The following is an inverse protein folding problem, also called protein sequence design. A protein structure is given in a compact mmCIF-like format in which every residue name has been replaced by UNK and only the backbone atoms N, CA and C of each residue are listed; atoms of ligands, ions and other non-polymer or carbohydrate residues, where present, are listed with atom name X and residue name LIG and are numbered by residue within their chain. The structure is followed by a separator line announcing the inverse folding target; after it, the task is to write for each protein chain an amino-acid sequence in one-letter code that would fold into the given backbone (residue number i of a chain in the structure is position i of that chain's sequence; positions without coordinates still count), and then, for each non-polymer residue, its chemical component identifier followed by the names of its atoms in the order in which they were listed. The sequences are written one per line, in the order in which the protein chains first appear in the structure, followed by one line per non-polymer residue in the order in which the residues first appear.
data_IF_700329193938
#
_entry.id   IF_700329193938
#
_cell.length_a   1.000
_cell.length_b   1.000
_cell.length_c   1.000
_cell.angle_alpha   90.00
_cell.angle_beta   90.00
_cell.angle_gamma   90.00
#
_symmetry.space_group_name_H-M   'P 1'
#
loop_
_entity.id
_entity.type
_entity.pdbx_description
1 polymer ?
#
# COMPACT_ATOMS: atom_id res chain seq x y z
N UNK A 1 -31.08 -27.94 -10.56
CA UNK A 1 -30.27 -26.74 -9.78
C UNK A 1 -29.39 -25.90 -10.70
N UNK A 2 -29.57 -25.58 -11.66
CA UNK A 2 -28.86 -24.84 -12.48
C UNK A 2 -30.21 -23.61 -12.83
N UNK A 3 -31.78 -24.67 -12.71
CA UNK A 3 -32.97 -23.52 -13.05
C UNK A 3 -33.31 -22.32 -12.27
N UNK A 4 -32.64 -21.85 -11.11
CA UNK A 4 -32.78 -20.96 -10.42
C UNK A 4 -32.05 -20.30 -9.88
N UNK A 5 -30.81 -20.48 -10.57
CA UNK A 5 -29.90 -19.16 -11.03
C UNK A 5 -29.96 -18.48 -12.19
N UNK A 6 -30.59 -19.19 -13.29
CA UNK A 6 -31.50 -18.46 -14.64
C UNK A 6 -32.37 -17.47 -14.65
N UNK A 7 -33.62 -17.70 -13.79
CA UNK A 7 -34.26 -16.70 -13.27
C UNK A 7 -34.27 -15.10 -12.79
N UNK A 8 -33.23 -15.29 -11.87
CA UNK A 8 -32.15 -14.26 -10.83
C UNK A 8 -32.01 -13.26 -11.80
N UNK A 9 -31.00 -14.25 -13.30
CA UNK A 9 -29.85 -13.42 -13.81
C UNK A 9 -31.02 -12.74 -14.82
N UNK A 10 -32.15 -13.14 -15.15
CA UNK A 10 -33.09 -12.35 -15.98
C UNK A 10 -33.89 -11.37 -15.49
N UNK A 11 -33.53 -11.12 -13.81
CA UNK A 11 -34.68 -9.52 -13.31
C UNK A 11 -34.00 -8.88 -13.76
N UNK A 12 -34.85 -7.28 -13.71
CA UNK A 12 -34.66 -6.36 -14.00
C UNK A 12 -33.96 -5.36 -13.37
N UNK A 13 -32.31 -5.11 -13.56
CA UNK A 13 -31.84 -3.90 -12.31
C UNK A 13 -32.52 -3.57 -11.09
N UNK A 14 -32.12 -3.28 -9.71
CA UNK A 14 -33.12 -2.92 -8.42
C UNK A 14 -34.15 -3.39 -8.74
N UNK A 15 -34.38 -5.32 -9.17
CA UNK A 15 -35.89 -5.59 -8.72
C UNK A 15 -36.10 -6.20 -7.41
N UNK A 16 -34.64 -6.44 -6.90
CA UNK A 16 -34.38 -8.06 -5.85
C UNK A 16 -33.95 -6.98 -4.74
N UNK A 17 -35.36 -6.52 -3.67
CA UNK A 17 -35.24 -5.56 -2.28
C UNK A 17 -34.96 -6.51 -1.65
N UNK A 18 -33.59 -6.14 -1.36
CA UNK A 18 -32.96 -6.68 -0.06
C UNK A 18 -33.05 -5.79 1.36
N UNK A 19 -33.45 -6.47 2.58
CA UNK A 19 -33.96 -5.88 3.74
C UNK A 19 -32.31 -5.32 4.35
N UNK A 20 -32.19 -5.11 5.99
CA UNK A 20 -30.65 -5.17 5.79
C UNK A 20 -30.00 -5.90 5.67
N UNK A 21 -28.84 -5.85 5.45
CA UNK A 21 -27.71 -6.81 4.71
C UNK A 21 -26.61 -6.12 5.40
N UNK A 22 -26.43 -7.66 6.14
CA UNK A 22 -25.04 -7.61 7.15
C UNK A 22 -23.58 -7.92 6.62
N UNK A 23 -23.57 -9.05 5.47
CA UNK A 23 -22.88 -9.32 4.71
C UNK A 23 -23.04 -9.68 3.47
N UNK A 24 -22.12 -9.38 2.28
CA UNK A 24 -22.74 -10.37 0.97
C UNK A 24 -21.07 -11.12 0.18
N UNK A 25 -21.27 -11.93 0.30
CA UNK A 25 -20.32 -12.41 -0.12
C UNK A 25 -21.03 -12.99 -1.82
N UNK A 26 -20.34 -12.89 -2.48
CA UNK A 26 -20.86 -13.30 -3.94
C UNK A 26 -19.55 -13.64 -4.77
N UNK A 27 -19.23 -14.98 -5.72
CA UNK A 27 -18.09 -15.97 -5.55
C UNK A 27 -18.61 -16.43 -7.22
N UNK A 28 -18.18 -16.13 -8.27
CA UNK A 28 -17.67 -16.50 -9.26
C UNK A 28 -18.89 -16.10 -9.93
N UNK A 29 -19.79 -17.01 -11.23
CA UNK A 29 -21.09 -16.04 -11.60
C UNK A 29 -22.32 -15.91 -10.68
N UNK A 30 -22.20 -16.13 -9.55
CA UNK A 30 -23.10 -15.27 -8.70
C UNK A 30 -23.07 -14.04 -8.41
N UNK A 31 -21.71 -13.47 -8.99
CA UNK A 31 -21.58 -11.40 -8.70
C UNK A 31 -22.44 -10.77 -9.86
N UNK A 32 -22.86 -11.18 -10.93
CA UNK A 32 -23.89 -10.55 -11.96
C UNK A 32 -25.30 -11.01 -11.13
N UNK A 33 -25.39 -11.45 -10.21
CA UNK A 33 -26.58 -10.95 -9.38
C UNK A 33 -26.57 -9.32 -8.69
N UNK A 34 -25.30 -8.58 -8.72
CA UNK A 34 -25.32 -7.70 -7.91
C UNK A 34 -25.97 -6.21 -8.61
N UNK A 35 -26.10 -5.95 -9.61
CA UNK A 35 -26.99 -5.10 -10.19
C UNK A 35 -28.37 -5.09 -10.09
N UNK A 36 -28.93 -7.02 -9.88
CA UNK A 36 -30.53 -6.93 -9.55
C UNK A 36 -30.69 -6.84 -8.24
N UNK A 37 -29.99 -6.57 -6.89
CA UNK A 37 -29.94 -6.18 -5.72
C UNK A 37 -30.19 -4.63 -5.88
N UNK A 38 -31.26 -4.34 -4.75
CA UNK A 38 -31.79 -3.01 -4.41
C UNK A 38 -31.23 -2.98 -2.69
N UNK A 39 -30.15 -2.78 -2.75
CA UNK A 39 -29.30 -2.11 -1.53
C UNK A 39 -29.44 -0.51 -1.57
N UNK A 40 -30.57 -0.93 0.31
CA UNK A 40 -30.83 0.28 0.62
C UNK A 40 -29.24 1.72 0.52
N UNK A 41 -29.72 3.15 0.13
CA UNK A 41 -28.62 3.56 0.61
C UNK A 41 -28.08 3.94 2.04
N UNK A 42 -29.31 3.76 2.97
CA UNK A 42 -28.54 3.39 4.09
C UNK A 42 -28.34 2.31 4.84
N UNK A 43 -27.75 0.91 4.10
CA UNK A 43 -27.54 0.02 4.51
C UNK A 43 -25.98 0.29 4.64
N UNK A 44 -25.98 -0.53 6.20
CA UNK A 44 -24.72 -0.73 6.42
C UNK A 44 -23.97 -2.05 6.68
N UNK A 45 -23.46 -2.27 5.70
CA UNK A 45 -22.63 -3.92 5.54
C UNK A 45 -21.69 -4.02 6.58
N UNK A 46 -21.43 -4.65 7.44
CA UNK A 46 -20.06 -5.00 8.00
C UNK A 46 -18.85 -5.69 7.06
N UNK A 47 -19.15 -6.91 5.69
CA UNK A 47 -18.87 -7.10 5.10
C UNK A 47 -18.97 -7.41 3.18
N UNK A 48 -18.38 -6.84 2.38
CA UNK A 48 -18.70 -6.96 0.86
C UNK A 48 -18.02 -7.70 0.74
N UNK A 49 -17.61 -8.91 0.19
CA UNK A 49 -16.86 -10.11 -0.42
C UNK A 49 -17.15 -10.48 -1.93
N UNK A 50 -16.37 -10.05 -3.04
CA UNK A 50 -16.46 -10.63 -4.04
C UNK A 50 -15.20 -11.11 -4.93
N UNK A 51 -15.48 -11.88 -5.45
CA UNK A 51 -14.45 -13.30 -5.80
C UNK A 51 -14.54 -14.09 -7.27
N UNK A 52 -13.66 -13.24 -8.44
CA UNK A 52 -14.20 -14.07 -9.98
C UNK A 52 -12.64 -14.50 -10.60
N UNK A 53 -12.60 -15.46 -10.73
CA UNK A 53 -11.32 -16.10 -11.57
C UNK A 53 -11.29 -16.24 -12.43
N UNK A 54 -13.13 -15.78 -13.35
CA UNK A 54 -12.87 -15.74 -14.74
C UNK A 54 -13.45 -14.56 -15.49
N UNK A 55 -13.71 -13.69 -16.10
CA UNK A 55 -14.21 -12.67 -17.22
C UNK A 55 -15.65 -12.70 -17.25
N UNK A 56 -16.01 -13.90 -17.52
CA UNK A 56 -17.89 -14.30 -17.56
C UNK A 56 -18.42 -14.24 -16.45
N UNK A 57 -17.98 -14.06 -15.30
CA UNK A 57 -17.74 -14.14 -13.58
C UNK A 57 -18.36 -12.41 -13.59
N UNK A 58 -18.06 -11.60 -14.20
CA UNK A 58 -18.14 -10.47 -14.15
C UNK A 58 -18.72 -9.89 -15.24
N UNK A 59 -19.11 -9.98 -16.54
CA UNK A 59 -19.42 -9.80 -17.87
C UNK A 59 -20.51 -8.88 -17.77
N UNK A 60 -21.60 -9.02 -17.13
CA UNK A 60 -23.10 -8.93 -16.78
C UNK A 60 -22.54 -6.94 -16.48
N UNK A 61 -21.70 -6.99 -15.57
CA UNK A 61 -21.55 -6.01 -14.67
C UNK A 61 -20.02 -4.69 -15.21
N UNK A 62 -19.07 -5.11 -16.04
CA UNK A 62 -18.14 -4.43 -16.58
C UNK A 62 -18.39 -3.25 -17.35
N UNK A 63 -19.94 -3.79 -18.25
CA UNK A 63 -19.77 -2.57 -19.36
C UNK A 63 -21.41 -1.83 -18.75
N UNK A 64 -21.25 -1.94 -17.49
CA UNK A 64 -22.28 -1.10 -16.72
C UNK A 64 -21.66 0.28 -16.45
N UNK A 65 -22.67 1.47 -16.80
CA UNK A 65 -21.88 2.90 -16.29
C UNK A 65 -21.16 2.78 -14.87
N UNK A 66 -20.07 4.12 -14.68
CA UNK A 66 -19.51 3.78 -13.75
C UNK A 66 -20.51 4.60 -12.36
N UNK A 67 -20.71 4.27 -11.31
CA UNK A 67 -21.17 4.61 -9.83
C UNK A 67 -22.58 4.40 -10.41
N UNK A 68 -22.44 3.03 -11.28
CA UNK A 68 -24.37 3.04 -11.57
C UNK A 68 -25.04 1.56 -10.50
N UNK A 69 -24.15 1.32 -9.72
CA UNK A 69 -24.44 0.08 -8.90
C UNK A 69 -24.43 0.49 -7.06
N UNK A 70 -25.73 1.04 -6.65
CA UNK A 70 -25.78 1.09 -5.67
C UNK A 70 -25.18 0.39 -4.55
N UNK A 71 -24.17 0.46 -3.26
CA UNK A 71 -23.81 -0.94 -2.17
C UNK A 71 -24.23 -0.09 -0.68
N UNK A 72 -24.42 1.18 -0.48
CA UNK A 72 -24.43 1.93 0.94
C UNK A 72 -23.43 2.21 1.12
N UNK A 73 -22.95 1.71 2.75
CA UNK A 73 -21.43 2.07 3.47
C UNK A 73 -21.26 0.26 3.81
N UNK A 74 -20.24 0.10 3.73
CA UNK A 74 -19.14 -0.74 4.21
C UNK A 74 -18.25 -0.82 4.66
N UNK A 75 -18.23 -1.50 5.98
CA UNK A 75 -16.62 -1.62 6.80
C UNK A 75 -15.98 -2.27 6.73
N UNK A 76 -15.85 -3.65 5.43
CA UNK A 76 -14.68 -4.40 4.98
C UNK A 76 -15.15 -4.66 3.42
N UNK A 77 -14.32 -3.65 2.52
CA UNK A 77 -14.73 -4.47 0.82
C UNK A 77 -13.31 -5.22 0.64
N UNK A 78 -13.81 -6.22 0.23
CA UNK A 78 -12.62 -7.17 -0.22
C UNK A 78 -12.96 -7.49 -1.63
N UNK A 79 -12.41 -7.38 -2.66
CA UNK A 79 -11.95 -7.57 -4.15
C UNK A 79 -11.01 -8.68 -4.91
N UNK A 80 -11.47 -9.84 -5.02
CA UNK A 80 -10.00 -10.08 -5.61
C UNK A 80 -10.01 -10.97 -6.89
N UNK A 81 -9.50 -10.81 -7.98
CA UNK A 81 -9.53 -11.45 -9.35
C UNK A 81 -10.39 -10.20 -10.43
N UNK A 82 -10.88 -11.18 -11.36
CA UNK A 82 -11.82 -10.20 -12.32
C UNK A 82 -13.24 -9.48 -11.16
N UNK A 83 -12.89 -9.91 -10.42
CA UNK A 83 -14.13 -8.63 -9.23
C UNK A 83 -13.77 -7.03 -8.96
N UNK A 84 -12.06 -7.09 -8.84
CA UNK A 84 -11.74 -5.91 -9.16
C UNK A 84 -11.99 -4.86 -9.91
N UNK A 85 -12.21 -5.56 -11.42
CA UNK A 85 -12.57 -4.43 -12.58
C UNK A 85 -14.75 -4.38 -12.06
N UNK A 86 -15.12 -4.16 -11.86
CA UNK A 86 -16.42 -4.30 -10.41
C UNK A 86 -16.26 -2.74 -9.72
N UNK A 87 -15.29 -2.65 -9.12
CA UNK A 87 -14.86 -1.36 -8.37
C UNK A 87 -15.60 0.00 -8.85
N UNK A 88 -15.27 0.33 -10.33
CA UNK A 88 -15.45 1.80 -10.76
C UNK A 88 -17.17 1.71 -11.24
N UNK A 89 -17.61 0.47 -11.02
CA UNK A 89 -19.40 0.85 -11.34
C UNK A 89 -19.97 0.83 -10.13
N UNK A 90 -19.59 0.33 -9.14
CA UNK A 90 -19.90 0.30 -7.61
C UNK A 90 -19.98 2.15 -7.02
N UNK A 91 -21.08 2.38 -6.24
CA UNK A 91 -21.32 3.49 -5.83
C UNK A 91 -21.23 3.33 -4.25
N UNK A 92 -20.86 3.78 -3.55
CA UNK A 92 -20.47 4.01 -1.95
C UNK A 92 -21.25 5.00 -2.02
N UNK A 93 -21.77 5.08 -0.07
CA UNK A 93 -22.26 5.93 0.43
C UNK A 93 -21.22 7.14 0.62
N UNK A 94 -21.86 8.58 0.14
CA UNK A 94 -20.54 9.92 0.61
C UNK A 94 -19.98 9.93 1.89
N UNK A 95 -21.04 9.53 2.65
CA UNK A 95 -20.36 9.39 3.93
C UNK A 95 -19.54 7.82 4.65
N UNK A 96 -19.53 6.95 4.14
CA UNK A 96 -18.35 5.58 4.01
C UNK A 96 -17.53 5.74 4.77
N UNK A 97 -17.59 5.13 5.76
CA UNK A 97 -16.68 4.92 6.32
C UNK A 97 -16.09 3.54 6.65
N UNK A 98 -14.98 2.94 6.32
CA UNK A 98 -14.48 1.81 5.77
C UNK A 98 -13.04 1.35 6.54
N UNK A 99 -13.95 0.06 7.65
CA UNK A 99 -12.14 -0.46 8.36
C UNK A 99 -11.10 -1.12 7.31
N UNK A 100 -11.67 -1.65 6.78
CA UNK A 100 -10.51 -1.93 5.54
C UNK A 100 -11.09 -1.90 3.83
N UNK A 101 -10.11 -1.40 3.25
CA UNK A 101 -10.19 -1.81 1.67
C UNK A 101 -9.30 -2.66 1.32
N UNK A 102 -9.31 -3.90 0.94
CA UNK A 102 -8.71 -4.74 -0.03
C UNK A 102 -8.76 -5.33 -1.16
N UNK A 103 -7.67 -5.46 -2.05
CA UNK A 103 -7.86 -5.86 -3.60
C UNK A 103 -6.21 -6.59 -3.66
N UNK A 104 -6.61 -7.71 -4.53
CA UNK A 104 -5.75 -8.57 -5.07
C UNK A 104 -5.89 -9.15 -6.19
N UNK A 105 -4.92 -9.27 -6.57
CA UNK A 105 -4.32 -9.45 -8.53
C UNK A 105 -3.05 -10.03 -9.26
N UNK A 106 -3.06 -11.11 -9.15
CA UNK A 106 -1.98 -11.81 -9.46
C UNK A 106 -1.91 -12.04 -10.96
N UNK A 107 -2.25 -11.07 -11.92
CA UNK A 107 -2.96 -11.12 -13.22
C UNK A 107 -3.04 -9.85 -13.41
N UNK A 108 -2.52 -8.89 -14.60
CA UNK A 108 -2.97 -7.44 -15.20
C UNK A 108 -4.33 -7.31 -15.47
N UNK A 109 -4.30 -8.77 -16.26
CA UNK A 109 -6.00 -8.88 -16.60
C UNK A 109 -7.32 -8.46 -15.75
N UNK A 110 -6.91 -8.85 -14.83
CA UNK A 110 -8.17 -8.49 -13.03
C UNK A 110 -8.09 -7.48 -12.89
N UNK A 111 -7.40 -6.46 -14.12
CA UNK A 111 -7.34 -4.73 -13.01
C UNK A 111 -7.36 -3.91 -14.13
N UNK A 112 -7.80 -4.78 -16.05
CA UNK A 112 -7.72 -4.13 -16.96
C UNK A 112 -8.49 -2.98 -16.90
N UNK A 113 -9.77 -3.00 -16.51
CA UNK A 113 -11.30 -1.87 -16.57
C UNK A 113 -10.81 -0.71 -15.64
N UNK A 114 -10.01 -1.00 -14.43
CA UNK A 114 -9.61 -0.03 -13.59
C UNK A 114 -8.40 0.65 -14.02
N UNK A 115 -7.78 0.53 -14.60
CA UNK A 115 -6.32 1.19 -14.77
C UNK A 115 -6.63 2.06 -16.02
N UNK A 116 -7.87 1.77 -16.49
CA UNK A 116 -8.05 2.87 -17.69
C UNK A 116 -8.96 3.96 -17.08
N UNK A 117 -9.86 3.72 -16.16
CA UNK A 117 -10.61 4.91 -15.25
C UNK A 117 -9.28 6.34 -14.80
N UNK A 118 -9.92 7.64 -14.75
CA UNK A 118 -9.12 8.55 -14.88
C UNK A 118 -8.10 8.14 -13.21
N UNK A 119 -7.22 9.06 -12.85
CA UNK A 119 -7.15 9.03 -11.60
C UNK A 119 -7.85 9.86 -10.20
N UNK A 120 -8.03 9.08 -9.05
CA UNK A 120 -9.20 9.94 -8.25
C UNK A 120 -9.98 10.20 -8.77
N UNK A 121 -11.00 9.10 -9.39
CA UNK A 121 -12.64 8.72 -10.16
C UNK A 121 -13.22 7.87 -8.71
N UNK A 122 -12.33 6.76 -8.40
CA UNK A 122 -13.12 5.81 -7.43
C UNK A 122 -13.67 6.54 -6.42
N UNK A 123 -14.14 6.97 -6.04
CA UNK A 123 -14.87 7.23 -4.33
C UNK A 123 -14.98 6.11 -3.40
N UNK A 124 -14.29 6.22 -2.14
CA UNK A 124 -13.99 5.02 -1.57
C UNK A 124 -14.50 5.52 0.01
N UNK A 125 -14.86 7.24 -0.11
CA UNK A 125 -15.03 7.71 1.69
C UNK A 125 -13.55 7.65 2.50
N UNK A 126 -13.79 7.67 3.71
CA UNK A 126 -13.05 7.46 4.61
C UNK A 126 -12.38 5.97 5.08
N UNK A 127 -10.94 5.52 4.62
CA UNK A 127 -10.05 4.21 4.99
C UNK A 127 -9.55 4.27 5.68
N UNK A 128 -9.76 3.24 6.60
CA UNK A 128 -8.57 3.19 8.11
C UNK A 128 -7.54 2.13 7.62
N UNK A 129 -7.90 0.89 7.00
CA UNK A 129 -6.41 0.33 6.22
C UNK A 129 -6.88 0.19 4.72
N UNK A 130 -6.01 0.29 4.01
CA UNK A 130 -5.65 -0.41 2.63
C UNK A 130 -4.51 -1.09 2.00
N UNK A 131 -5.19 -2.05 1.56
CA UNK A 131 -4.53 -3.27 1.30
C UNK A 131 -4.51 -3.61 -0.38
N UNK A 132 -3.05 -3.35 -0.88
CA UNK A 132 -3.02 -3.59 -2.27
C UNK A 132 -1.98 -4.52 -2.50
N UNK A 133 -2.71 -5.82 -3.91
CA UNK A 133 -1.37 -7.31 -4.14
C UNK A 133 -1.63 -7.45 -5.12
N UNK A 134 -0.10 -7.51 -5.47
CA UNK A 134 -0.02 -7.43 -7.24
C UNK A 134 -0.30 -6.64 -8.41
N UNK A 135 -0.95 -7.07 -9.20
CA UNK A 135 -1.25 -5.78 -9.82
C UNK A 135 -2.53 -4.75 -9.78
N UNK A 136 -2.55 -5.28 -8.32
CA UNK A 136 -3.75 -4.53 -8.15
C UNK A 136 -3.09 -3.37 -7.18
N UNK A 137 -1.62 -3.37 -7.09
CA UNK A 137 -1.27 -1.61 -6.68
C UNK A 137 -1.22 -0.39 -7.89
N UNK A 138 -1.04 -1.39 -8.73
CA UNK A 138 -1.17 -0.23 -10.12
C UNK A 138 -2.57 0.82 -9.90
N UNK A 139 -3.47 -0.05 -8.99
CA UNK A 139 -4.87 1.13 -8.95
C UNK A 139 -4.90 2.49 -8.16
N UNK A 140 -3.98 2.39 -6.99
CA UNK A 140 -3.76 3.19 -6.16
C UNK A 140 -3.93 4.49 -6.75
N UNK A 141 -3.11 5.16 -7.59
CA UNK A 141 -3.47 6.39 -8.30
C UNK A 141 -5.21 6.76 -8.67
N UNK A 142 -5.95 5.76 -8.80
CA UNK A 142 -7.21 5.81 -9.59
C UNK A 142 -8.32 6.09 -7.88
N UNK A 143 -8.07 5.53 -6.93
CA UNK A 143 -8.32 5.44 -5.53
C UNK A 143 -8.51 7.23 -5.19
N UNK A 144 -9.73 7.80 -4.72
CA UNK A 144 -10.33 8.91 -4.22
C UNK A 144 -10.54 8.59 -2.89
N UNK A 145 -9.78 9.38 -1.67
CA UNK A 145 -10.05 9.45 -0.26
C UNK A 145 -10.62 10.58 0.08
N UNK A 146 -11.76 10.57 0.99
CA UNK A 146 -12.33 12.18 2.03
C UNK A 146 -10.88 12.83 1.82
N UNK A 147 -11.78 14.02 1.95
CA UNK A 147 -10.44 15.14 2.60
C UNK A 147 -9.67 15.01 4.16
N UNK A 148 -11.12 14.72 4.98
CA UNK A 148 -10.39 14.43 5.94
C UNK A 148 -10.19 12.95 6.48
N UNK A 149 -9.39 12.27 5.42
CA UNK A 149 -9.36 10.98 5.92
C UNK A 149 -8.17 10.48 6.78
N UNK A 150 -8.04 10.14 7.66
CA UNK A 150 -6.71 9.26 8.71
C UNK A 150 -6.50 8.15 8.38
N UNK A 151 -5.86 8.19 7.62
CA UNK A 151 -5.49 6.58 7.21
C UNK A 151 -4.60 5.60 8.30
N UNK A 152 -4.78 4.71 9.05
CA UNK A 152 -3.98 3.79 9.98
C UNK A 152 -2.89 3.09 8.65
N UNK A 153 -3.58 2.56 8.25
CA UNK A 153 -2.34 1.15 7.42
C UNK A 153 -2.34 1.55 5.77
N UNK A 154 -1.69 1.75 5.01
CA UNK A 154 -1.31 1.42 3.74
C UNK A 154 -0.41 0.02 3.72
N UNK A 155 -0.52 -0.64 2.99
CA UNK A 155 -0.13 -1.95 2.74
C UNK A 155 -0.27 -2.29 1.36
N UNK A 156 1.08 -2.17 0.71
CA UNK A 156 1.29 -2.37 -0.45
C UNK A 156 2.42 -3.65 -1.08
N UNK A 157 1.81 -4.44 -2.00
CA UNK A 157 2.79 -5.77 -1.78
C UNK A 157 2.74 -5.81 -3.15
N UNK A 158 4.12 -6.07 -3.87
CA UNK A 158 4.07 -6.24 -5.55
C UNK A 158 5.62 -7.32 -5.57
N UNK A 159 5.34 -8.47 -6.03
CA UNK A 159 6.30 -9.49 -6.16
C UNK A 159 7.13 -8.87 -7.19
N UNK A 160 6.38 -8.50 -8.00
CA UNK A 160 6.95 -8.04 -9.74
C UNK A 160 7.19 -7.03 -10.16
N UNK A 161 8.21 -6.41 -11.06
CA UNK A 161 8.13 -5.06 -11.54
C UNK A 161 6.83 -4.54 -12.16
N UNK A 162 5.99 -5.55 -12.91
CA UNK A 162 4.79 -5.02 -13.79
C UNK A 162 3.66 -4.49 -12.56
N UNK A 163 3.78 -5.11 -11.43
CA UNK A 163 3.11 -4.85 -10.67
C UNK A 163 2.99 -3.18 -10.17
N UNK A 164 4.04 -2.48 -10.75
CA UNK A 164 3.79 -1.34 -10.54
C UNK A 164 4.15 -0.35 -11.68
N UNK A 165 3.74 -0.57 -12.81
CA UNK A 165 4.35 -0.12 -13.82
C UNK A 165 3.83 1.38 -14.37
N UNK A 166 1.94 1.00 -13.99
CA UNK A 166 1.30 2.92 -14.18
C UNK A 166 1.97 3.55 -13.21
N UNK A 167 2.68 2.96 -11.72
CA UNK A 167 3.06 4.05 -10.74
C UNK A 167 4.53 4.36 -10.92
N UNK A 168 5.01 3.80 -11.72
CA UNK A 168 6.45 3.99 -11.91
C UNK A 168 6.41 5.10 -12.86
N UNK A 169 5.60 5.27 -13.73
CA UNK A 169 5.52 6.60 -14.82
C UNK A 169 4.57 7.43 -14.38
N UNK A 170 3.83 7.73 -13.24
CA UNK A 170 3.39 8.52 -12.52
C UNK A 170 4.59 9.79 -12.21
N UNK A 171 3.81 10.92 -12.04
CA UNK A 171 4.86 11.95 -11.85
C UNK A 171 4.96 11.53 -9.96
N UNK A 172 6.16 12.34 -9.92
CA UNK A 172 6.59 12.05 -7.77
C UNK A 172 5.45 13.15 -7.17
N UNK A 173 5.21 12.40 -6.09
CA UNK A 173 3.97 13.15 -5.61
C UNK A 173 2.53 13.40 -6.01
N UNK A 174 2.50 12.61 -6.72
CA UNK A 174 1.53 12.64 -7.55
C UNK A 174 -0.08 11.82 -6.67
N UNK A 175 -0.10 10.88 -6.16
CA UNK A 175 -0.95 10.12 -5.19
C UNK A 175 -0.66 10.58 -4.23
N UNK A 176 -1.86 11.18 -3.45
CA UNK A 176 -2.13 11.94 -1.94
C UNK A 176 -3.19 10.67 -1.25
N UNK A 177 -2.20 10.28 -0.08
CA UNK A 177 -2.93 9.65 0.73
C UNK A 177 -3.27 10.37 1.92
N UNK A 178 -3.57 11.32 1.78
CA UNK A 178 -3.92 12.55 3.03
C UNK A 178 -2.96 12.17 4.19
N UNK A 179 -3.94 11.90 5.45
CA UNK A 179 -3.01 11.51 6.43
C UNK A 179 -2.80 9.83 6.55
N UNK A 180 -1.88 9.74 6.75
CA UNK A 180 -0.85 8.19 6.75
C UNK A 180 -0.20 8.02 8.39
N UNK A 181 -0.74 7.22 9.00
CA UNK A 181 0.38 7.13 9.91
C UNK A 181 1.55 5.54 9.79
N UNK A 182 0.85 4.68 9.24
CA UNK A 182 2.09 3.66 9.11
C UNK A 182 1.74 3.13 7.04
N UNK A 183 3.14 2.63 6.40
CA UNK A 183 3.50 2.85 5.47
C UNK A 183 4.39 0.94 5.57
N UNK A 184 3.58 0.60 4.91
CA UNK A 184 4.16 -1.04 4.57
C UNK A 184 4.56 -1.14 2.99
N UNK A 185 5.46 -1.25 2.58
CA UNK A 185 6.08 -1.83 1.14
C UNK A 185 7.07 -3.07 0.74
N UNK A 186 6.53 -3.84 0.41
CA UNK A 186 7.06 -5.42 -0.16
C UNK A 186 7.23 -5.37 -1.55
N UNK A 187 8.53 -6.03 -1.87
CA UNK A 187 9.15 -5.93 -2.62
C UNK A 187 9.06 -4.44 -3.77
N UNK A 188 8.56 -4.80 -5.15
CA UNK A 188 8.73 -3.54 -5.59
C UNK A 188 7.62 -2.32 -5.50
N UNK A 189 6.88 -2.79 -4.64
CA UNK A 189 6.03 -1.47 -3.96
C UNK A 189 7.17 -0.59 -3.31
N UNK A 190 7.98 -0.58 -3.11
CA UNK A 190 9.38 0.25 -2.80
C UNK A 190 8.92 1.52 -4.08
N UNK A 191 8.98 1.63 -5.34
CA UNK A 191 8.93 2.46 -5.96
C UNK A 191 7.51 3.43 -5.91
N UNK A 192 6.86 3.15 -5.26
CA UNK A 192 5.25 3.93 -4.98
C UNK A 192 6.06 5.07 -4.07
N UNK A 193 6.93 5.14 -3.06
CA UNK A 193 7.45 5.44 -2.23
C UNK A 193 7.77 7.23 -2.66
N UNK A 194 8.08 7.35 -3.66
CA UNK A 194 8.48 9.18 -4.66
C UNK A 194 7.31 9.26 -5.05
N UNK A 195 6.52 8.61 -4.82
CA UNK A 195 4.88 9.06 -5.32
C UNK A 195 3.56 9.03 -4.76
N UNK A 196 4.22 8.78 -3.55
CA UNK A 196 3.15 9.31 -2.33
C UNK A 196 3.46 10.75 -2.38
N UNK A 197 2.45 11.80 -2.08
CA UNK A 197 2.13 12.59 -0.95
C UNK A 197 1.12 12.80 -0.09
N UNK A 198 1.24 13.61 1.21
CA UNK A 198 0.47 13.49 2.45
C UNK A 198 1.42 14.54 3.55
N UNK A 199 0.56 14.96 4.24
CA UNK A 199 1.21 15.49 5.49
C UNK A 199 1.77 14.18 6.23
N UNK A 200 2.95 14.14 6.31
CA UNK A 200 4.07 12.46 6.50
C UNK A 200 4.99 13.24 8.10
N UNK A 201 3.66 13.01 9.33
CA UNK A 201 4.41 12.32 10.32
C UNK A 201 3.72 11.08 10.74
N UNK A 202 5.37 10.04 9.59
CA UNK A 202 4.56 8.59 9.59
C UNK A 202 5.14 7.76 11.28
N UNK A 203 4.04 7.33 11.66
CA UNK A 203 4.50 6.54 12.82
C UNK A 203 5.63 5.37 12.72
N UNK A 204 5.11 4.49 11.87
CA UNK A 204 5.78 3.40 11.49
C UNK A 204 5.89 3.08 9.62
N UNK A 205 7.50 3.23 8.75
CA UNK A 205 7.73 2.69 7.65
C UNK A 205 8.16 1.44 7.71
N UNK A 206 7.83 0.30 7.27
CA UNK A 206 8.22 -0.77 6.90
C UNK A 206 8.61 -0.93 5.47
N UNK A 207 9.89 -1.14 5.19
CA UNK A 207 10.31 -1.64 4.09
C UNK A 207 10.78 -3.84 3.63
N UNK A 208 9.99 -4.21 2.82
CA UNK A 208 10.05 -5.65 3.31
C UNK A 208 10.32 -6.42 2.02
N UNK A 209 11.20 -7.08 2.42
CA UNK A 209 11.59 -8.35 0.94
C UNK A 209 12.48 -7.65 -0.36
N UNK A 210 12.76 -6.72 -0.16
CA UNK A 210 13.43 -5.52 -1.20
C UNK A 210 14.48 -5.96 -1.89
N UNK A 211 14.76 -6.16 -3.25
CA UNK A 211 16.19 -7.06 -3.48
C UNK A 211 17.06 -5.64 -4.12
N UNK A 212 18.07 -5.63 -4.44
CA UNK A 212 19.07 -5.29 -5.45
C UNK A 212 18.41 -4.18 -6.38
N UNK A 213 17.79 -4.89 -7.31
CA UNK A 213 16.81 -4.86 -8.90
C UNK A 213 15.88 -4.02 -8.50
N UNK A 214 15.01 -3.82 -7.37
CA UNK A 214 13.63 -3.79 -7.28
C UNK A 214 13.16 -1.85 -6.95
N UNK A 215 14.38 -1.45 -6.68
CA UNK A 215 14.22 0.51 -6.52
C UNK A 215 14.52 0.84 -7.87
N UNK A 216 13.95 1.84 -8.40
CA UNK A 216 14.10 2.35 -9.73
C UNK A 216 15.35 3.34 -9.24
N UNK A 217 15.90 4.20 -9.99
CA UNK A 217 16.65 5.36 -9.83
C UNK A 217 16.03 6.65 -9.37
N UNK A 218 14.70 6.27 -9.27
CA UNK A 218 14.03 7.88 -8.51
C UNK A 218 14.17 7.58 -7.03
N UNK A 219 13.63 6.45 -6.88
CA UNK A 219 13.66 6.20 -5.05
C UNK A 219 14.90 6.55 -4.76
N UNK A 220 16.59 6.95 -4.90
CA UNK A 220 17.22 7.13 -4.41
C UNK A 220 17.81 8.82 -4.60
N UNK A 221 16.89 9.41 -5.57
CA UNK A 221 17.24 10.58 -5.88
C UNK A 221 17.23 12.08 -4.92
N UNK A 222 17.92 12.38 -4.86
CA UNK A 222 17.70 13.61 -3.65
C UNK A 222 16.37 14.54 -3.40
N UNK A 223 15.82 15.12 -4.44
CA UNK A 223 14.98 15.74 -4.81
C UNK A 223 13.60 15.37 -4.45
N UNK A 224 13.47 13.37 -4.19
CA UNK A 224 12.23 13.28 -3.22
C UNK A 224 11.91 13.80 -2.10
N UNK A 225 11.33 14.45 -1.76
CA UNK A 225 10.93 14.53 -0.99
C UNK A 225 10.42 14.16 0.32
N UNK A 226 10.80 12.59 -0.10
CA UNK A 226 10.71 11.43 1.33
C UNK A 226 11.82 12.15 2.47
N UNK A 227 12.94 12.43 2.06
CA UNK A 227 13.26 13.29 3.56
C UNK A 227 12.48 14.11 3.83
N UNK A 228 11.93 14.68 3.44
CA UNK A 228 10.74 15.80 4.57
C UNK A 228 9.92 15.37 5.18
N UNK A 229 10.02 13.80 5.19
CA UNK A 229 9.13 13.06 6.27
C UNK A 229 9.60 12.94 7.50
N UNK A 230 8.54 13.26 8.61
CA UNK A 230 9.28 12.95 9.91
C UNK A 230 8.65 11.57 10.10
N UNK A 231 9.31 10.59 10.04
CA UNK A 231 9.67 9.31 10.16
C UNK A 231 9.69 8.68 11.55
N UNK A 232 9.09 8.34 12.58
CA UNK A 232 9.51 7.69 13.64
C UNK A 232 10.16 6.36 13.97
N UNK A 233 9.18 5.89 13.26
CA UNK A 233 10.00 4.15 13.11
C UNK A 233 10.43 3.82 11.67
N UNK A 234 11.67 3.19 11.45
CA UNK A 234 12.04 2.63 10.05
C UNK A 234 12.42 1.37 10.63
N UNK A 235 11.87 0.51 9.61
CA UNK A 235 12.07 -1.11 9.88
C UNK A 235 12.21 -1.74 8.12
N UNK A 236 13.45 -2.24 8.37
CA UNK A 236 14.18 -2.57 6.57
C UNK A 236 13.78 -3.89 7.15
N UNK A 237 13.18 -5.05 6.43
CA UNK A 237 13.48 -6.21 6.38
C UNK A 237 13.82 -7.02 5.77
N UNK A 238 14.18 -8.42 5.70
CA UNK A 238 14.87 -9.55 4.83
C UNK A 238 15.30 -9.07 3.35
N UNK A 239 16.19 -7.54 3.54
CA UNK A 239 16.19 -6.68 2.30
C UNK A 239 17.84 -6.69 1.96
N UNK A 240 17.66 -6.43 0.70
CA UNK A 240 19.01 -6.09 0.16
C UNK A 240 19.67 -4.81 1.33
N UNK A 241 21.35 -4.70 1.13
CA UNK A 241 21.83 -3.65 1.79
C UNK A 241 21.36 -1.96 1.45
N UNK A 242 21.91 -2.24 -0.06
CA UNK A 242 21.45 -1.34 -1.01
C UNK A 242 20.21 -0.59 -0.46
N UNK A 243 19.10 -0.56 -0.04
CA UNK A 243 17.76 -0.24 0.18
C UNK A 243 18.10 0.97 1.78
N UNK A 244 19.49 0.71 2.17
CA UNK A 244 19.54 2.04 2.89
C UNK A 244 19.79 3.07 2.58
N UNK A 245 20.15 2.93 1.14
CA UNK A 245 20.34 4.57 0.75
C UNK A 245 19.20 5.10 0.07
N UNK A 246 18.18 4.72 0.78
CA UNK A 246 16.70 5.29 0.85
C UNK A 246 16.90 6.95 1.73
N UNK A 247 18.04 6.61 2.95
CA UNK A 247 17.84 8.00 3.50
C UNK A 247 19.42 8.54 3.24
N UNK A 248 19.28 9.94 3.28
CA UNK A 248 20.66 10.59 3.04
C UNK A 248 20.46 11.80 4.63
N UNK A 249 20.73 11.19 5.34
CA UNK A 249 20.91 11.93 6.43
C UNK A 249 20.87 13.10 7.50
N UNK A 250 19.76 14.14 6.59
CA UNK A 250 19.39 15.27 6.74
C UNK A 250 18.17 15.85 7.62
N UNK A 251 17.39 14.93 7.63
CA UNK A 251 15.93 15.69 7.69
C UNK A 251 15.06 15.14 9.43
N UNK A 252 15.16 14.55 9.70
CA UNK A 252 14.36 13.75 11.15
C UNK A 252 15.75 12.73 11.88
N UNK A 253 14.87 12.92 13.53
CA UNK A 253 15.57 11.34 14.11
C UNK A 253 14.59 10.90 14.44
N UNK A 254 15.74 9.17 14.04
CA UNK A 254 14.78 8.11 14.31
C UNK A 254 14.34 7.89 15.65
N UNK A 255 13.14 7.50 15.75
CA UNK A 255 13.26 6.85 17.53
C UNK A 255 13.52 5.69 17.69
N UNK A 256 13.71 4.58 16.38
CA UNK A 256 13.86 3.56 16.03
C UNK A 256 14.09 3.32 14.67
N UNK A 257 15.39 2.78 14.56
CA UNK A 257 15.78 1.70 12.99
C UNK A 257 16.08 0.57 13.03
N UNK A 258 15.34 -0.60 12.44
CA UNK A 258 15.71 -1.46 12.55
C UNK A 258 16.28 -1.85 11.00
N UNK A 259 17.40 -2.73 10.85
CA UNK A 259 17.76 -3.70 9.34
C UNK A 259 18.23 -4.88 9.55
N UNK A 260 17.17 -6.22 9.00
CA UNK A 260 17.73 -6.82 8.86
C UNK A 260 17.40 -7.54 7.85
N UNK A 261 18.99 -7.73 7.50
CA UNK A 261 19.06 -7.89 6.18
C UNK A 261 18.57 -9.76 5.78
N UNK A 262 18.39 -10.12 4.32
CA UNK A 262 17.82 -11.12 3.67
C UNK A 262 18.82 -11.93 3.92
N UNK A 263 18.50 -13.29 4.16
CA UNK A 263 19.10 -14.49 4.11
C UNK A 263 20.63 -14.80 3.11
N UNK A 264 21.86 -14.52 3.60
CA UNK A 264 22.54 -15.17 2.62
C UNK A 264 23.03 -13.67 1.84
N UNK A 265 22.59 -12.88 2.90
CA UNK A 265 23.26 -11.35 2.15
C UNK A 265 24.39 -11.30 2.59
N UNK A 266 25.45 -11.46 1.48
CA UNK A 266 27.10 -11.07 1.84
C UNK A 266 27.34 -9.63 2.03
N UNK A 267 27.94 -9.41 3.13
CA UNK A 267 28.76 -8.02 3.33
C UNK A 267 29.95 -7.78 2.41
N UNK A 268 30.30 -8.84 2.26
CA UNK A 268 31.99 -8.64 1.47
C UNK A 268 32.32 -7.81 0.52
N UNK A 269 31.29 -7.43 -0.31
CA UNK A 269 31.19 -6.54 -1.69
C UNK A 269 31.78 -5.16 -1.07
N UNK A 270 31.68 -4.91 0.68
CA UNK A 270 31.78 -3.85 1.54
C UNK A 270 32.73 -3.66 2.08
N UNK A 271 33.86 -4.38 2.09
CA UNK A 271 34.77 -4.68 2.55
C UNK A 271 36.24 -4.34 2.33
N UNK A 272 36.29 -4.49 1.14
CA UNK A 272 37.63 -3.80 0.26
C UNK A 272 37.52 -2.51 0.31
N UNK A 273 36.58 -2.33 0.12
CA UNK A 273 35.95 -0.26 -0.05
C UNK A 273 36.14 0.75 1.54
N UNK A 274 37.37 1.07 2.20
CA UNK A 274 37.51 2.16 2.48
C UNK A 274 37.40 3.53 2.04
N UNK A 275 37.00 3.63 0.29
CA UNK A 275 37.15 4.28 -0.61
C UNK A 275 35.77 4.41 -0.82
N UNK A 276 34.39 3.63 -0.66
CA UNK A 276 33.01 3.95 -0.43
C UNK A 276 32.06 5.26 0.35
N UNK A 277 32.02 6.00 0.69
CA UNK A 277 30.82 6.97 1.03
C UNK A 277 30.23 5.65 1.95
N UNK A 278 30.79 5.69 3.36
CA UNK A 278 29.83 5.56 4.35
C UNK A 278 28.03 5.51 4.18
N UNK A 279 27.49 4.40 4.40
CA UNK A 279 26.06 4.84 4.26
C UNK A 279 25.31 5.63 5.29
N UNK A 280 24.63 6.65 5.24
CA UNK A 280 24.46 7.84 5.99
C UNK A 280 22.84 8.00 6.61
N UNK A 281 22.64 7.09 7.48
CA UNK A 281 21.29 7.05 8.10
C UNK A 281 21.01 7.72 9.06
N UNK A 282 22.04 9.04 9.16
CA UNK A 282 21.42 10.56 9.80
C UNK A 282 21.63 9.95 11.60
N UNK A 283 20.72 10.62 12.03
CA UNK A 283 20.13 10.38 13.34
C UNK A 283 19.04 9.78 14.05
N UNK A 284 19.55 8.92 15.23
CA UNK A 284 18.64 8.24 15.24
C UNK A 284 19.28 8.16 17.04
N UNK A 285 18.38 7.94 17.76
CA UNK A 285 17.96 7.72 19.50
C UNK A 285 19.23 6.40 19.77
N UNK A 286 19.82 7.32 21.07
CA UNK A 286 20.72 5.80 21.61
C UNK A 286 20.52 4.43 21.67
N UNK A 287 18.82 4.31 22.30
CA UNK A 287 18.41 3.21 22.12
C UNK A 287 17.37 2.03 21.12
N UNK A 288 17.66 3.17 19.85
CA UNK A 288 16.53 2.93 18.65
C UNK A 288 17.86 2.41 17.49
N UNK A 289 19.03 1.90 17.66
CA UNK A 289 19.74 1.54 16.91
C UNK A 289 19.67 0.41 16.84
N UNK A 290 19.26 -0.75 15.82
CA UNK A 290 19.02 -2.25 16.05
C UNK A 290 19.98 -2.40 14.18
N UNK A 291 21.31 -2.75 14.45
CA UNK A 291 21.52 -3.39 12.78
C UNK A 291 22.61 -4.84 13.43
N UNK A 292 23.02 -5.11 12.19
CA UNK A 292 24.16 -6.43 12.71
C UNK A 292 25.46 -5.78 13.01
N UNK A 293 26.24 -6.56 13.73
CA UNK A 293 27.11 -5.56 14.22
C UNK A 293 28.16 -5.49 13.00
N UNK A 294 28.07 -6.07 11.76
CA UNK A 294 28.66 -6.27 10.16
C UNK A 294 28.77 -5.04 9.58
N UNK A 295 27.18 -5.01 9.64
CA UNK A 295 26.38 -3.70 8.72
C UNK A 295 26.78 -2.24 9.62
N UNK A 296 26.94 -2.19 10.71
CA UNK A 296 27.61 -1.47 12.27
C UNK A 296 28.78 -0.32 11.75
N UNK A 297 29.71 -1.26 10.88
CA UNK A 297 31.17 -0.88 10.66
C UNK A 297 31.21 0.22 9.54
N UNK A 298 29.94 0.06 8.42
CA UNK A 298 30.03 0.79 7.53
C UNK A 298 28.73 1.68 7.11
N UNK A 299 28.19 1.77 8.16
CA UNK A 299 26.85 3.27 8.66
C UNK A 299 27.41 4.28 8.72
N UNK A 300 26.87 5.64 8.55
CA UNK A 300 27.04 6.82 9.52
C UNK A 300 26.11 7.77 9.81
N UNK A 301 26.01 7.42 11.41
CA UNK A 301 25.29 7.91 12.11
C UNK A 301 25.35 8.76 13.35
N UNK A 302 24.33 9.38 13.66
CA UNK A 302 24.81 10.26 15.04
C UNK A 302 24.04 9.76 15.82
N UNK A 303 24.25 9.22 17.02
CA UNK A 303 23.41 8.96 18.35
C UNK A 303 22.96 10.24 18.82
N UNK A 304 21.56 9.90 19.23
CA UNK A 304 21.45 11.08 19.96
C UNK A 304 20.75 11.03 21.25
N UNK A 305 20.69 11.59 22.43
CA UNK A 305 19.75 11.38 23.62
C UNK A 305 18.47 11.81 23.76
N UNK A 306 17.21 11.85 24.75
CA UNK A 306 15.89 12.51 24.70
C UNK A 306 15.93 13.53 23.99
N UNK A 307 16.48 14.70 24.41
CA UNK A 307 16.80 15.62 23.91
C UNK A 307 17.07 16.34 22.30
N UNK A 308 17.60 15.53 21.79
CA UNK A 308 18.66 15.57 20.28
C UNK A 308 19.89 16.01 20.50
N UNK A 309 20.35 15.72 21.62
CA UNK A 309 22.13 16.27 21.66
C UNK A 309 22.81 15.18 21.30
N UNK A 310 23.89 14.90 20.72
CA UNK A 310 24.62 14.36 20.20
C UNK A 310 25.63 13.44 21.53
N UNK A 311 24.97 11.87 21.55
CA UNK A 311 26.25 11.40 22.24
C UNK A 311 27.34 11.04 21.98
N UNK A 312 28.27 11.67 22.78
CA UNK A 312 29.80 11.40 22.49
C UNK A 312 29.86 9.86 23.00
N UNK A 313 30.19 8.89 21.57
CA UNK A 313 31.02 7.84 21.82
C UNK A 313 32.04 7.41 23.11
N UNK A 314 31.49 7.23 24.31
CA UNK A 314 32.87 6.89 25.31
C UNK A 314 33.84 5.85 24.56
N UNK A 315 34.97 6.48 23.86
CA UNK A 315 36.11 5.21 23.42
C UNK A 315 35.77 4.46 25.49
N UNK A 316 35.56 3.51 24.82
CA UNK A 316 36.04 1.89 25.79
C UNK A 316 37.54 1.70 25.66
N UNK A 317 38.39 2.86 26.28
CA UNK A 317 39.81 2.67 26.96
C UNK A 317 40.17 1.52 27.49
N UNK A 318 40.56 0.79 26.73
CA UNK A 318 41.06 -0.64 27.15
C UNK A 318 42.61 -0.27 27.95
N UNK A 319 42.04 -0.40 29.63
CA UNK A 319 43.45 -0.43 30.24
C UNK A 319 43.42 -1.68 30.62
N UNK A 320 44.09 -2.81 30.26
CA UNK A 320 45.73 -2.83 30.40
C UNK A 320 46.41 -3.48 29.03
#
# INVERSE_FOLDING_TARGET
RIEHVSEVIRAENNSIKLGKVNKLDLKLLTINILPKLQLHEENEMEEFLLSADKKEHVSEIIHAENNSICIGKVKKLELELFAINILPKMKLHEENKMDRFSLSADKEEYVSEIIRVGNNTIWLGKVKSLELSGHSVNTLPKLRLHEENVMEDLVLNAPELEHVSEITSAENNSINTRKLKNLELRGYAINVLPKLQGEHEIEELVIANVGRRFCSDDVFSSDIDFCSWKIKMLKIENSAIDVLKIRKGKGCVLDHFEFVPRKGESFSYLKPRKAFSSIDIGRVRERGLFVPKEVRSILKYTLVDDEGNGVEKKKKGFIW
#
